data_IF_203602300028
#
_entry.id   IF_203602300028
#
_cell.length_a   1.000
_cell.length_b   1.000
_cell.length_c   1.000
_cell.angle_alpha   90.00
_cell.angle_beta   90.00
_cell.angle_gamma   90.00
#
_symmetry.space_group_name_H-M   'P 1'
#
loop_
_entity.id
_entity.type
_entity.pdbx_description
1 polymer ?
#
# COMPACT_ATOMS: atom_id res chain seq x y z
N UNK A 1 -55.67 -4.37 12.23
CA UNK A 1 -54.95 -4.01 11.84
C UNK A 1 -53.68 -3.41 12.23
N UNK A 2 -52.33 -4.29 11.35
CA UNK A 2 -50.96 -4.29 11.66
C UNK A 2 -50.38 -2.78 11.80
N UNK A 3 -49.58 -2.70 13.03
CA UNK A 3 -48.56 -1.41 12.51
C UNK A 3 -47.20 -1.87 12.57
N UNK A 4 -46.99 -0.80 11.64
CA UNK A 4 -45.20 -0.89 11.57
C UNK A 4 -44.27 -0.32 12.65
N UNK A 5 -43.90 -1.56 13.42
CA UNK A 5 -43.11 -1.25 14.84
C UNK A 5 -41.80 -0.99 14.13
N UNK A 6 -41.41 0.61 14.38
CA UNK A 6 -39.44 0.44 13.74
C UNK A 6 -38.54 0.42 15.24
N UNK A 7 -38.37 -0.01 16.25
CA UNK A 7 -38.19 0.03 17.39
C UNK A 7 -36.89 -1.30 17.35
N UNK A 8 -37.44 -2.51 16.44
CA UNK A 8 -36.27 -3.50 16.13
C UNK A 8 -35.42 -2.85 15.47
N UNK A 9 -36.10 -2.09 13.86
CA UNK A 9 -34.89 -2.19 12.84
C UNK A 9 -34.36 -0.78 13.27
N UNK A 10 -34.81 0.08 14.10
CA UNK A 10 -33.91 1.29 14.59
C UNK A 10 -32.48 0.46 15.41
N UNK A 11 -33.19 -0.37 16.57
CA UNK A 11 -31.67 -0.68 17.18
C UNK A 11 -31.12 -1.71 16.61
N UNK A 12 -31.45 -2.44 15.66
CA UNK A 12 -30.10 -3.06 14.60
C UNK A 12 -29.46 -2.50 14.27
N UNK A 13 -29.80 -0.93 13.33
CA UNK A 13 -29.28 0.38 12.90
C UNK A 13 -27.88 0.38 13.70
N UNK A 14 -28.42 0.81 14.90
CA UNK A 14 -27.43 1.02 16.41
C UNK A 14 -26.32 0.00 16.76
N UNK A 15 -27.15 -0.65 17.04
CA UNK A 15 -25.91 -2.01 17.44
C UNK A 15 -25.10 -2.42 16.21
N UNK A 16 -25.15 -2.24 14.85
CA UNK A 16 -24.40 -2.48 14.01
C UNK A 16 -23.33 -1.40 13.81
N UNK A 17 -23.62 -0.10 14.22
CA UNK A 17 -22.82 0.85 14.51
C UNK A 17 -22.03 0.86 15.23
N UNK A 18 -22.68 0.59 16.56
CA UNK A 18 -21.69 0.45 18.15
C UNK A 18 -20.70 -0.59 18.04
N UNK A 19 -21.22 -1.59 16.75
CA UNK A 19 -19.85 -3.07 16.81
C UNK A 19 -19.08 -2.39 16.42
N UNK A 20 -18.94 -1.94 15.27
CA UNK A 20 -18.23 -1.14 14.41
C UNK A 20 -17.09 0.19 15.27
N UNK A 21 -17.63 0.61 16.66
CA UNK A 21 -16.94 1.09 17.05
C UNK A 21 -16.09 0.75 18.31
N UNK A 22 -16.23 -0.66 18.52
CA UNK A 22 -15.87 -1.17 19.63
C UNK A 22 -14.09 -0.74 19.53
N UNK A 23 -13.74 -0.76 21.30
CA UNK A 23 -12.41 -0.39 21.36
C UNK A 23 -12.04 0.96 21.05
N UNK A 24 -12.80 1.97 20.42
CA UNK A 24 -13.24 3.42 20.57
C UNK A 24 -12.64 3.90 22.08
N UNK A 25 -12.26 5.31 21.76
CA UNK A 25 -12.04 5.79 23.52
C UNK A 25 -13.32 6.84 24.28
N UNK A 26 -13.11 6.82 25.14
CA UNK A 26 -14.78 7.12 25.66
C UNK A 26 -16.25 6.80 25.66
N UNK A 27 -16.63 7.89 24.89
CA UNK A 27 -18.65 7.57 24.75
C UNK A 27 -18.50 6.92 23.16
N UNK A 28 -17.31 7.18 22.57
CA UNK A 28 -17.50 7.08 20.89
C UNK A 28 -17.73 5.24 20.92
N UNK A 29 -17.54 4.61 21.86
CA UNK A 29 -17.58 3.01 21.74
C UNK A 29 -19.27 2.41 22.17
N UNK A 30 -19.95 3.76 22.93
CA UNK A 30 -21.32 2.99 23.45
C UNK A 30 -21.85 4.02 23.57
N UNK A 31 -21.69 5.44 22.97
CA UNK A 31 -22.89 6.80 22.53
C UNK A 31 -23.04 6.65 21.40
N UNK A 32 -24.83 6.23 20.81
CA UNK A 32 -25.08 6.33 19.21
C UNK A 32 -24.48 7.44 18.35
N UNK A 33 -24.73 8.47 18.46
CA UNK A 33 -24.63 9.94 18.49
C UNK A 33 -22.90 10.36 17.84
N UNK A 34 -22.14 9.85 19.04
CA UNK A 34 -20.93 10.12 18.81
C UNK A 34 -19.97 8.81 18.42
N UNK A 35 -20.43 7.88 18.53
CA UNK A 35 -20.44 6.85 17.95
C UNK A 35 -20.73 6.56 16.00
N UNK A 36 -21.59 7.19 15.83
CA UNK A 36 -21.92 7.17 14.57
C UNK A 36 -20.89 7.87 13.64
N UNK A 37 -20.69 9.44 14.44
CA UNK A 37 -19.38 10.13 13.69
C UNK A 37 -18.72 9.88 13.58
N UNK A 38 -17.56 8.99 14.89
CA UNK A 38 -16.47 8.29 14.88
C UNK A 38 -16.20 7.34 13.80
N UNK A 39 -17.13 6.44 13.33
CA UNK A 39 -17.34 5.55 12.73
C UNK A 39 -17.25 6.32 11.23
N UNK A 40 -18.20 6.81 10.86
CA UNK A 40 -18.08 7.66 9.72
C UNK A 40 -16.85 8.37 9.13
N UNK A 41 -15.93 9.09 9.93
CA UNK A 41 -14.81 9.52 10.00
C UNK A 41 -13.29 8.74 9.70
N UNK A 42 -13.78 7.47 10.48
CA UNK A 42 -13.04 6.08 10.44
C UNK A 42 -12.76 5.62 9.17
N UNK A 43 -14.30 5.58 8.41
CA UNK A 43 -14.79 5.07 7.18
C UNK A 43 -13.56 6.03 6.31
N UNK A 44 -14.05 7.19 6.33
CA UNK A 44 -13.01 8.44 5.28
C UNK A 44 -12.11 8.43 5.22
N UNK A 45 -11.60 7.86 6.58
CA UNK A 45 -9.88 7.57 6.91
C UNK A 45 -9.48 6.41 6.30
N UNK A 46 -9.87 5.79 5.98
CA UNK A 46 -9.88 4.14 5.93
C UNK A 46 -9.29 4.49 3.90
N UNK A 47 -10.98 5.33 3.62
CA UNK A 47 -10.72 5.11 2.28
C UNK A 47 -9.86 5.83 1.45
N UNK A 48 -9.46 7.37 2.14
CA UNK A 48 -8.09 7.85 1.49
C UNK A 48 -6.86 7.32 1.99
N UNK A 49 -6.52 6.35 3.11
CA UNK A 49 -5.41 5.87 3.31
C UNK A 49 -5.30 4.81 2.70
N UNK A 50 -6.27 3.79 2.43
CA UNK A 50 -6.38 2.85 1.35
C UNK A 50 -5.68 3.49 0.08
N UNK A 51 -6.13 4.41 -0.53
CA UNK A 51 -5.35 5.04 -1.87
C UNK A 51 -3.84 5.88 -1.10
N UNK A 52 -3.67 6.34 -0.28
CA UNK A 52 -2.27 6.57 0.92
C UNK A 52 -1.32 5.80 0.57
N UNK A 53 -1.72 4.19 1.12
CA UNK A 53 -0.52 3.20 1.06
C UNK A 53 -0.29 2.66 -0.09
N UNK A 54 -0.84 2.32 -1.13
CA UNK A 54 -0.53 2.17 -2.55
C UNK A 54 0.87 3.52 -2.89
N UNK A 55 0.86 4.18 -2.41
CA UNK A 55 1.95 5.50 -2.57
C UNK A 55 2.94 5.63 -2.04
N UNK A 56 2.33 5.06 -0.57
CA UNK A 56 4.07 4.89 0.36
C UNK A 56 4.65 3.66 0.60
N UNK A 57 3.73 2.60 0.12
CA UNK A 57 4.42 1.15 -0.50
C UNK A 57 5.53 1.29 -1.40
N UNK A 58 4.75 2.07 -2.69
CA UNK A 58 5.26 2.32 -3.67
C UNK A 58 6.84 3.38 -3.98
N UNK A 59 6.92 4.24 -2.99
CA UNK A 59 8.13 4.93 -2.27
C UNK A 59 9.28 3.90 -1.55
N UNK A 60 8.14 3.36 -0.87
CA UNK A 60 9.06 2.51 -0.21
C UNK A 60 10.17 1.03 -0.83
N UNK A 61 9.40 1.05 -1.80
CA UNK A 61 9.87 0.10 -2.76
C UNK A 61 11.28 0.46 -3.85
N UNK A 62 10.40 1.67 -4.31
CA UNK A 62 11.86 2.70 -4.82
C UNK A 62 12.93 2.98 -3.86
N UNK A 63 12.79 3.26 -2.72
CA UNK A 63 13.33 3.49 -1.47
C UNK A 63 14.65 2.21 -1.40
N UNK A 64 14.42 1.33 -1.36
CA UNK A 64 14.61 -0.54 -1.23
C UNK A 64 15.40 -0.35 -2.65
N UNK A 65 15.43 -0.49 -3.61
CA UNK A 65 15.55 -0.70 -5.03
C UNK A 65 16.75 -0.36 -5.33
N UNK A 66 16.58 1.31 -5.17
CA UNK A 66 17.68 2.69 -5.09
C UNK A 66 18.62 2.35 -4.15
N UNK A 67 18.70 1.74 -2.85
CA UNK A 67 20.12 1.47 -1.90
C UNK A 67 20.93 0.55 -2.55
N UNK A 68 20.08 -0.73 -3.10
CA UNK A 68 20.81 -1.96 -3.27
C UNK A 68 20.93 -1.38 -4.75
N UNK A 69 20.68 -0.94 -5.78
CA UNK A 69 21.85 -0.59 -7.32
C UNK A 69 22.50 0.24 -7.08
N UNK A 70 22.50 1.63 -5.72
CA UNK A 70 23.41 2.30 -5.90
C UNK A 70 25.17 1.61 -5.17
N UNK A 71 24.58 0.51 -4.49
CA UNK A 71 25.79 -0.61 -4.22
C UNK A 71 26.49 -0.75 -5.10
N UNK A 72 25.71 -1.04 -6.67
CA UNK A 72 26.41 -1.55 -7.65
C UNK A 72 26.48 -0.82 -8.84
N UNK A 73 26.66 0.64 -8.06
CA UNK A 73 26.98 1.97 -8.87
C UNK A 73 26.40 2.51 -9.66
N UNK A 74 25.10 2.16 -9.52
CA UNK A 74 23.65 2.77 -10.67
C UNK A 74 22.94 3.62 -9.85
N UNK A 75 22.41 4.70 -10.09
CA UNK A 75 21.50 5.26 -9.56
C UNK A 75 20.03 4.83 -9.85
N UNK A 76 18.94 4.99 -9.33
CA UNK A 76 17.83 4.04 -9.52
C UNK A 76 16.88 4.46 -11.27
N UNK A 77 17.06 5.82 -11.14
CA UNK A 77 16.87 6.35 -12.66
C UNK A 77 17.26 5.59 -13.85
N UNK A 78 18.76 5.25 -14.16
CA UNK A 78 19.54 4.60 -14.94
C UNK A 78 19.01 3.12 -14.67
N UNK A 79 18.81 2.19 -13.30
CA UNK A 79 18.58 1.29 -13.43
C UNK A 79 16.94 0.63 -13.82
N UNK A 80 15.95 1.85 -13.73
CA UNK A 80 14.80 1.76 -14.24
C UNK A 80 14.79 1.78 -15.70
N UNK A 81 15.65 3.15 -16.26
CA UNK A 81 15.49 3.05 -17.93
C UNK A 81 16.62 1.47 -18.62
N UNK A 82 17.38 0.83 -17.83
CA UNK A 82 18.32 0.14 -17.97
C UNK A 82 17.21 -1.51 -18.19
N UNK A 83 16.10 -1.24 -17.18
CA UNK A 83 15.36 -2.38 -17.32
C UNK A 83 14.27 -2.71 -18.48
N UNK A 84 14.20 -1.40 -18.93
CA UNK A 84 13.25 -1.19 -20.12
C UNK A 84 14.16 -1.15 -21.57
N UNK A 85 15.14 -1.00 -21.09
CA UNK A 85 16.42 -1.44 -23.08
C UNK A 85 16.30 -2.85 -22.91
N UNK A 86 16.66 -4.16 -21.72
CA UNK A 86 17.05 -5.11 -21.61
C UNK A 86 15.43 -5.84 -21.59
N UNK A 87 14.46 -5.59 -21.52
CA UNK A 87 13.23 -5.97 -22.15
C UNK A 87 12.33 -6.44 -20.84
N UNK A 88 13.36 -6.32 -19.69
CA UNK A 88 12.44 -6.96 -18.20
C UNK A 88 11.37 -5.98 -17.81
N UNK A 89 10.45 -7.04 -17.33
CA UNK A 89 9.24 -6.21 -16.87
C UNK A 89 8.55 -6.58 -15.64
N UNK A 90 9.41 -7.01 -14.37
CA UNK A 90 9.48 -7.30 -13.14
C UNK A 90 8.69 -6.03 -12.62
N UNK A 91 8.16 -5.71 -11.79
CA UNK A 91 7.37 -4.67 -11.32
C UNK A 91 8.08 -4.27 -9.89
N UNK A 92 8.07 -3.16 -9.22
CA UNK A 92 8.68 -3.03 -8.14
C UNK A 92 8.50 -3.34 -6.71
N UNK A 93 7.63 -4.01 -6.46
CA UNK A 93 7.03 -4.58 -5.33
C UNK A 93 8.21 -5.95 -5.91
N UNK A 94 8.35 -6.87 -6.35
CA UNK A 94 9.18 -7.55 -7.04
C UNK A 94 10.65 -7.36 -6.86
N UNK A 95 10.32 -6.49 -7.43
CA UNK A 95 12.22 -5.92 -7.60
C UNK A 95 12.68 -5.54 -6.32
N UNK A 96 12.30 -5.28 -5.22
CA UNK A 96 12.60 -4.68 -4.18
C UNK A 96 12.44 -5.98 -3.11
N UNK A 97 11.71 -6.91 -3.08
CA UNK A 97 11.18 -8.41 -2.51
C UNK A 97 12.76 -8.74 -2.42
N UNK A 98 13.41 -8.83 -3.84
CA UNK A 98 14.12 -9.68 -4.61
C UNK A 98 15.35 -9.12 -4.20
N UNK A 99 15.99 -7.70 -3.93
CA UNK A 99 16.64 -6.85 -3.44
C UNK A 99 16.74 -7.15 -2.13
N UNK A 100 15.69 -7.65 -0.92
CA UNK A 100 16.09 -7.27 -0.10
C UNK A 100 16.57 -8.92 0.39
N UNK A 101 16.11 -9.98 -0.07
CA UNK A 101 16.14 -11.67 0.64
C UNK A 101 16.86 -12.28 -0.60
N UNK A 102 17.18 -11.60 -1.88
CA UNK A 102 17.55 -12.38 -3.16
C UNK A 102 18.85 -11.55 -3.39
N UNK A 103 19.73 -11.57 -2.92
CA UNK A 103 21.02 -10.49 -3.18
C UNK A 103 21.43 -11.14 -4.29
N UNK A 104 21.78 -12.27 -4.35
CA UNK A 104 22.65 -12.36 -5.99
C UNK A 104 21.64 -12.49 -7.37
N UNK A 105 20.55 -13.12 -6.90
CA UNK A 105 19.66 -13.09 -7.94
C UNK A 105 19.33 -11.11 -8.38
N UNK A 106 19.38 -10.55 -7.25
CA UNK A 106 19.20 -8.94 -7.75
C UNK A 106 20.47 -8.53 -8.50
N UNK A 107 21.56 -9.17 -8.34
CA UNK A 107 22.62 -8.63 -8.66
C UNK A 107 22.56 -9.17 -10.54
N UNK A 108 22.11 -10.50 -10.75
CA UNK A 108 22.36 -11.04 -11.77
C UNK A 108 21.32 -10.12 -12.71
N UNK A 109 20.33 -9.63 -11.88
CA UNK A 109 19.31 -8.67 -12.91
C UNK A 109 19.80 -7.17 -13.18
N UNK A 110 20.94 -6.78 -11.95
CA UNK A 110 21.55 -5.39 -12.18
C UNK A 110 22.65 -6.00 -13.31
N UNK A 111 23.26 -7.34 -13.60
CA UNK A 111 24.12 -7.10 -14.58
C UNK A 111 23.46 -7.16 -16.09
N UNK A 112 22.28 -8.11 -15.68
CA UNK A 112 21.75 -7.38 -17.20
C UNK A 112 21.24 -6.47 -17.50
N UNK A 113 20.61 -5.50 -16.63
CA UNK A 113 20.59 -4.13 -16.65
C UNK A 113 21.70 -3.48 -17.53
N UNK A 114 22.80 -3.43 -16.80
CA UNK A 114 23.88 -3.30 -17.09
C UNK A 114 24.49 -3.26 -18.94
N UNK A 115 24.18 -4.21 -18.71
CA UNK A 115 24.74 -4.93 -20.22
C UNK A 115 23.75 -3.97 -21.38
N UNK A 116 22.45 -3.80 -20.87
CA UNK A 116 21.41 -3.65 -22.19
C UNK A 116 22.10 -2.06 -22.11
N UNK A 117 21.91 -1.13 -20.77
CA UNK A 117 22.90 0.07 -21.26
C UNK A 117 24.04 0.12 -22.01
N UNK A 118 25.21 -0.66 -21.56
CA UNK A 118 26.45 -0.55 -22.46
C UNK A 118 26.22 -1.06 -23.97
N UNK A 119 25.11 -2.08 -24.86
CA UNK A 119 24.81 -2.10 -26.06
C UNK A 119 23.93 -0.96 -26.35
N UNK A 120 23.15 0.18 -25.73
CA UNK A 120 22.75 1.32 -26.26
C UNK A 120 24.05 2.29 -26.51
N UNK A 121 24.65 2.24 -25.49
CA UNK A 121 25.82 3.24 -25.29
C UNK A 121 26.92 2.93 -26.80
N UNK A 122 26.75 1.54 -27.07
CA UNK A 122 27.59 1.54 -28.26
C UNK A 122 26.79 1.34 -29.25
#
# INVERSE_FOLDING_TARGET
MARVKRGVTSRAKHKRILEQAKGYYGRRKNTIRIARQAVEKAGQYAYRDRKVKKRSFRALWIQRINAAVRAEGLTYGQFIHALKLAGITLDRKVLADIAMHEAEAFSAIIAQAKGALEKKAA
#
